data_IF_230651619422
#
_entry.id   IF_230651619422
#
_cell.length_a   1.000
_cell.length_b   1.000
_cell.length_c   1.000
_cell.angle_alpha   90.00
_cell.angle_beta   90.00
_cell.angle_gamma   90.00
#
_symmetry.space_group_name_H-M   'P 1'
#
loop_
_entity.id
_entity.type
_entity.pdbx_description
1 polymer ?
#
# COMPACT_ATOMS: atom_id res chain seq x y z
N UNK A 1 -5.23 30.23 -10.77
CA UNK A 1 -4.17 29.89 -9.40
C UNK A 1 -2.77 29.22 -10.34
N UNK A 2 -1.86 30.11 -9.93
CA UNK A 2 -0.35 29.94 -10.99
C UNK A 2 0.50 29.31 -9.30
N UNK A 3 0.45 28.11 -9.13
CA UNK A 3 1.23 27.17 -8.54
C UNK A 3 2.52 26.97 -9.20
N UNK A 4 3.72 27.14 -8.72
CA UNK A 4 5.11 26.92 -9.26
C UNK A 4 4.91 25.65 -9.68
N UNK A 5 6.34 25.81 -10.48
CA UNK A 5 6.73 23.76 -10.95
C UNK A 5 7.04 23.29 -9.97
N UNK A 6 6.59 22.22 -9.34
CA UNK A 6 6.95 21.48 -7.88
C UNK A 6 8.01 20.24 -8.33
N UNK A 7 8.64 20.15 -7.89
CA UNK A 7 10.47 18.79 -8.23
C UNK A 7 9.44 17.55 -8.03
N UNK A 8 9.38 17.20 -8.87
CA UNK A 8 9.39 15.24 -8.77
C UNK A 8 10.51 15.29 -8.36
N UNK A 9 10.11 13.95 -6.80
CA UNK A 9 11.01 13.12 -6.67
C UNK A 9 10.45 11.21 -6.70
N UNK A 10 11.94 10.65 -7.17
CA UNK A 10 11.19 9.59 -8.06
C UNK A 10 12.74 8.25 -7.39
N UNK A 11 12.43 7.29 -6.69
CA UNK A 11 13.38 6.51 -6.28
C UNK A 11 12.89 4.83 -7.28
N UNK A 12 11.59 4.90 -7.50
CA UNK A 12 10.94 3.90 -8.39
C UNK A 12 10.70 2.86 -7.17
N UNK A 13 10.44 1.17 -7.85
CA UNK A 13 10.33 0.36 -6.53
C UNK A 13 10.60 -0.64 -6.43
N UNK A 14 12.08 -0.66 -6.99
CA UNK A 14 13.59 -1.69 -6.64
C UNK A 14 14.61 -0.64 -6.00
N UNK A 15 14.34 -0.18 -4.83
CA UNK A 15 15.14 0.66 -3.92
C UNK A 15 15.96 -0.01 -3.12
N UNK A 16 17.05 0.02 -2.67
CA UNK A 16 17.71 -0.73 -1.59
C UNK A 16 17.50 0.28 -0.15
N UNK A 17 17.94 -0.48 0.92
CA UNK A 17 17.58 -0.25 2.15
C UNK A 17 18.84 0.11 2.89
N UNK A 18 19.04 1.20 3.58
CA UNK A 18 20.13 1.49 4.59
C UNK A 18 19.73 1.29 5.99
N UNK A 19 20.52 0.68 6.98
CA UNK A 19 20.33 0.29 8.24
C UNK A 19 21.40 1.19 9.18
N UNK A 20 20.91 1.92 9.93
CA UNK A 20 21.71 2.19 10.92
C UNK A 20 22.59 0.66 12.30
N UNK A 21 23.79 1.20 12.04
CA UNK A 21 24.39 -0.10 13.03
C UNK A 21 24.78 1.03 14.34
N UNK A 22 25.04 0.14 15.61
CA UNK A 22 25.24 0.82 17.15
C UNK A 22 26.88 1.21 16.94
N UNK A 23 27.78 1.36 15.64
CA UNK A 23 28.80 2.14 15.83
C UNK A 23 28.30 3.34 15.07
N UNK A 24 27.91 3.70 14.59
CA UNK A 24 27.11 5.24 14.24
C UNK A 24 27.37 5.00 12.98
N UNK A 25 27.53 4.01 11.82
CA UNK A 25 27.62 4.20 10.47
C UNK A 25 26.57 3.44 10.56
N UNK A 26 26.56 4.07 8.66
CA UNK A 26 25.20 2.87 7.88
C UNK A 26 25.62 1.88 7.31
N UNK A 27 24.89 0.80 7.13
CA UNK A 27 24.93 -0.40 5.92
C UNK A 27 23.99 -0.69 4.82
N UNK A 28 24.03 -0.55 3.43
CA UNK A 28 23.25 -0.38 2.39
C UNK A 28 23.16 -2.07 2.14
N UNK A 29 21.96 -2.38 1.83
CA UNK A 29 20.93 -4.02 1.65
C UNK A 29 20.36 -3.31 0.51
N UNK A 30 21.15 -4.39 -0.86
CA UNK A 30 20.29 -4.20 -1.93
C UNK A 30 18.64 -4.94 -1.64
N UNK A 31 17.32 -4.47 -2.70
CA UNK A 31 16.22 -5.20 -2.46
C UNK A 31 16.43 -6.75 -2.32
N UNK A 32 17.45 -7.62 -3.33
CA UNK A 32 17.18 -8.32 -3.83
C UNK A 32 18.15 -9.19 -2.27
N UNK A 33 19.07 -9.18 -1.55
CA UNK A 33 19.52 -9.36 -0.20
C UNK A 33 18.36 -8.89 0.40
N UNK A 34 17.59 -8.10 0.81
CA UNK A 34 16.79 -7.69 1.86
C UNK A 34 15.54 -9.03 1.74
N UNK A 35 15.34 -8.99 0.90
CA UNK A 35 14.32 -10.38 0.51
C UNK A 35 14.51 -11.86 0.98
N UNK A 36 15.91 -12.26 0.32
CA UNK A 36 17.17 -13.28 0.53
C UNK A 36 17.19 -13.77 2.32
N UNK A 37 17.43 -12.89 2.85
CA UNK A 37 17.57 -12.34 4.18
C UNK A 37 15.92 -12.17 5.14
N UNK A 38 15.01 -12.43 4.42
CA UNK A 38 13.90 -11.80 5.36
C UNK A 38 13.32 -12.54 5.93
N UNK A 39 13.63 -13.92 6.26
CA UNK A 39 13.54 -14.79 7.00
C UNK A 39 14.68 -14.52 8.58
N UNK A 40 15.83 -13.92 8.20
CA UNK A 40 16.64 -14.02 9.22
C UNK A 40 17.06 -12.92 9.59
N UNK A 41 16.42 -11.69 9.00
CA UNK A 41 16.67 -10.12 9.06
C UNK A 41 17.96 -9.91 9.64
N UNK A 42 18.88 -10.35 8.71
CA UNK A 42 20.41 -10.23 9.31
C UNK A 42 21.28 -9.04 7.75
N UNK A 43 22.12 -8.61 8.32
CA UNK A 43 23.26 -8.05 7.81
C UNK A 43 24.62 -8.11 8.45
N UNK A 44 26.14 -8.09 8.03
CA UNK A 44 27.17 -7.45 8.32
C UNK A 44 27.16 -5.79 8.37
N UNK A 45 27.58 -4.99 9.37
CA UNK A 45 27.77 -3.90 9.47
C UNK A 45 28.93 -3.63 8.34
N UNK A 46 28.77 -2.98 7.65
CA UNK A 46 30.08 -2.77 6.23
C UNK A 46 31.10 -2.23 6.83
N UNK A 47 31.26 -1.49 8.28
CA UNK A 47 32.41 -0.53 8.63
C UNK A 47 32.79 -1.31 10.17
N UNK A 48 31.98 -2.03 10.93
CA UNK A 48 32.52 -2.55 12.13
C UNK A 48 32.48 -4.13 12.26
N UNK A 49 31.54 -4.63 11.26
CA UNK A 49 31.57 -6.19 11.20
C UNK A 49 30.14 -6.61 11.98
N UNK A 50 29.79 -5.99 12.83
CA UNK A 50 28.92 -6.14 13.84
C UNK A 50 27.62 -6.42 13.03
N UNK A 51 26.89 -7.95 13.54
CA UNK A 51 25.57 -8.28 12.75
C UNK A 51 24.48 -7.44 13.23
N UNK A 52 23.85 -6.91 12.01
CA UNK A 52 22.65 -5.97 12.33
C UNK A 52 21.59 -6.67 11.81
N UNK A 53 20.65 -6.48 12.91
CA UNK A 53 19.52 -7.18 12.91
C UNK A 53 18.14 -6.36 12.11
N UNK A 54 18.26 -6.01 10.54
CA UNK A 54 17.36 -5.43 9.49
C UNK A 54 16.14 -5.02 9.88
N UNK A 55 15.43 -4.00 9.45
CA UNK A 55 13.91 -3.94 9.59
C UNK A 55 13.97 -2.71 9.78
N UNK A 56 12.71 -2.36 10.20
CA UNK A 56 12.09 -0.68 10.79
C UNK A 56 12.53 0.07 11.76
N UNK A 57 13.07 -0.74 12.56
CA UNK A 57 13.77 0.18 13.63
C UNK A 57 14.91 0.07 13.43
N UNK A 58 15.60 0.16 12.70
CA UNK A 58 17.04 0.12 12.03
C UNK A 58 17.30 0.93 10.76
N UNK A 59 15.95 1.69 9.95
CA UNK A 59 15.98 2.08 9.22
C UNK A 59 16.55 3.59 9.56
N UNK A 60 17.55 3.33 7.89
CA UNK A 60 17.95 5.24 8.13
C UNK A 60 17.62 5.44 6.59
N UNK A 61 17.77 7.08 6.89
CA UNK A 61 17.39 7.87 5.40
C UNK A 61 17.77 7.17 3.71
N UNK A 62 17.55 7.04 2.98
CA UNK A 62 17.75 6.23 1.71
C UNK A 62 18.59 7.43 1.36
N UNK A 63 18.55 8.33 1.02
CA UNK A 63 19.31 9.60 0.66
C UNK A 63 19.83 10.48 1.68
N UNK A 64 20.99 10.85 2.36
CA UNK A 64 21.74 11.43 3.00
C UNK A 64 21.65 13.05 2.58
N UNK A 65 20.88 13.28 1.40
CA UNK A 65 21.06 14.65 0.73
C UNK A 65 19.37 15.23 -0.34
N UNK A 66 18.45 14.20 0.94
CA UNK A 66 17.25 14.30 0.15
C UNK A 66 16.97 15.78 -0.20
N UNK A 67 16.08 16.14 -0.99
CA UNK A 67 15.71 17.47 -1.04
C UNK A 67 15.07 17.87 -0.07
N UNK A 68 13.89 17.17 0.46
CA UNK A 68 13.38 17.27 1.65
C UNK A 68 13.67 17.89 2.54
N UNK A 69 15.08 17.49 3.18
CA UNK A 69 15.94 18.02 4.06
C UNK A 69 15.78 19.74 4.18
N UNK A 70 15.94 20.22 2.96
CA UNK A 70 16.18 22.08 2.86
C UNK A 70 14.87 23.01 1.91
N UNK A 71 14.33 22.38 1.03
CA UNK A 71 13.13 22.52 0.28
C UNK A 71 11.98 22.16 0.07
N UNK A 72 11.21 21.51 1.43
CA UNK A 72 10.14 21.00 1.05
C UNK A 72 8.96 21.54 0.50
N UNK A 73 8.63 23.23 0.54
CA UNK A 73 7.41 23.43 -0.26
C UNK A 73 8.17 23.60 -1.67
N UNK A 74 8.87 23.34 -2.41
CA UNK A 74 9.17 23.02 -3.84
C UNK A 74 9.12 21.82 -3.94
N UNK A 75 8.73 20.96 -3.41
CA UNK A 75 8.62 19.38 -3.89
C UNK A 75 7.12 19.44 -4.39
N UNK A 76 6.92 18.38 -5.05
CA UNK A 76 5.49 17.86 -5.32
C UNK A 76 5.35 16.46 -4.23
N UNK A 77 4.15 16.41 -3.41
CA UNK A 77 3.85 15.61 -2.39
C UNK A 77 2.81 14.90 -3.36
N UNK A 78 2.65 13.68 -2.37
CA UNK A 78 1.94 12.31 -3.10
C UNK A 78 1.03 12.09 -1.61
N UNK A 79 -0.39 11.69 -2.01
CA UNK A 79 -1.32 10.82 -1.18
C UNK A 79 -2.36 9.87 -1.51
N UNK A 80 -2.49 9.01 -1.11
CA UNK A 80 -3.77 8.22 -1.68
C UNK A 80 -4.65 8.35 -0.90
N UNK A 81 -6.24 8.33 -1.48
CA UNK A 81 -7.18 8.26 -0.81
C UNK A 81 -8.70 7.57 -1.45
N UNK A 82 -9.13 7.41 -0.44
CA UNK A 82 -10.87 6.59 -1.02
C UNK A 82 -11.79 7.62 -1.36
N UNK A 83 -11.48 9.12 -0.72
CA UNK A 83 -12.25 10.19 -0.89
C UNK A 83 -11.59 10.46 -2.25
N UNK A 84 -12.83 11.08 -3.04
CA UNK A 84 -12.82 11.82 -4.11
C UNK A 84 -12.26 13.63 -4.39
N UNK A 85 -12.14 14.10 -3.04
CA UNK A 85 -12.27 15.29 -2.70
C UNK A 85 -11.10 15.53 -2.02
N UNK A 86 -10.50 14.71 -1.44
CA UNK A 86 -9.53 14.76 -0.44
C UNK A 86 -8.48 15.82 -0.70
N UNK A 87 -8.38 16.57 0.34
CA UNK A 87 -8.73 16.92 1.56
C UNK A 87 -10.07 17.10 1.72
N UNK A 88 -11.08 16.19 2.43
CA UNK A 88 -11.86 16.61 2.12
C UNK A 88 -12.37 17.66 3.34
N UNK A 89 -13.35 18.77 3.27
CA UNK A 89 -14.01 19.57 4.30
C UNK A 89 -14.75 18.79 5.39
N UNK A 90 -15.61 17.96 4.80
CA UNK A 90 -16.38 17.07 5.92
C UNK A 90 -15.69 15.43 6.42
N UNK A 91 -14.55 15.71 6.62
CA UNK A 91 -14.05 13.93 6.74
C UNK A 91 -14.09 13.88 8.15
N UNK A 92 -14.49 14.90 9.08
CA UNK A 92 -15.35 14.43 10.37
C UNK A 92 -16.54 13.79 10.08
N UNK A 93 -17.78 14.93 9.18
CA UNK A 93 -18.66 14.25 9.58
C UNK A 93 -18.77 12.73 8.53
N UNK A 94 -17.95 12.29 7.52
CA UNK A 94 -18.04 11.26 6.96
C UNK A 94 -17.85 9.99 7.74
N UNK A 95 -16.85 10.52 8.59
CA UNK A 95 -16.04 9.44 9.73
C UNK A 95 -17.41 9.40 10.77
N UNK A 96 -18.06 9.99 11.26
CA UNK A 96 -19.32 10.05 11.71
C UNK A 96 -20.23 9.11 11.55
N UNK A 97 -20.67 9.50 9.92
CA UNK A 97 -21.42 9.15 9.43
C UNK A 97 -21.50 7.16 8.93
N UNK A 98 -20.47 7.08 8.52
CA UNK A 98 -19.67 5.46 8.75
C UNK A 98 -19.80 4.92 10.10
N UNK A 99 -20.30 4.85 11.51
CA UNK A 99 -20.28 5.04 12.62
C UNK A 99 -21.56 4.69 12.86
N UNK A 100 -22.54 5.39 12.32
CA UNK A 100 -24.02 5.10 12.53
C UNK A 100 -24.63 4.00 12.63
N UNK A 101 -24.10 2.97 11.85
CA UNK A 101 -24.53 1.29 11.94
C UNK A 101 -23.92 0.61 12.82
N UNK A 102 -22.77 0.89 13.26
CA UNK A 102 -22.37 -0.23 14.53
C UNK A 102 -22.39 0.03 15.64
N UNK A 103 -23.51 -0.49 16.34
CA UNK A 103 -23.78 -0.36 17.60
C UNK A 103 -22.72 -1.23 18.71
N UNK A 104 -21.40 -1.14 17.93
CA UNK A 104 -20.31 -1.43 19.07
C UNK A 104 -20.32 -0.64 19.97
N UNK A 105 -20.15 -0.72 21.77
CA UNK A 105 -19.87 -0.55 22.60
C UNK A 105 -18.08 -0.11 22.11
N UNK A 106 -17.98 1.25 21.77
CA UNK A 106 -16.52 1.65 21.32
C UNK A 106 -15.63 2.05 22.17
N UNK A 107 -14.92 1.13 23.05
CA UNK A 107 -13.56 1.89 23.81
C UNK A 107 -12.38 2.89 22.61
N UNK A 108 -12.37 3.79 22.78
CA UNK A 108 -12.52 4.82 23.66
C UNK A 108 -14.21 5.38 23.19
N UNK A 109 -14.73 6.09 23.35
CA UNK A 109 -16.50 6.49 23.66
C UNK A 109 -16.24 7.33 21.82
N UNK A 110 -17.35 7.10 20.84
CA UNK A 110 -17.65 7.14 19.75
C UNK A 110 -16.82 8.56 19.29
N UNK A 111 -17.47 9.86 20.32
CA UNK A 111 -16.90 10.93 20.63
C UNK A 111 -15.45 11.30 20.87
N UNK A 112 -14.82 10.19 21.37
CA UNK A 112 -13.22 10.10 21.67
C UNK A 112 -12.87 9.98 20.33
N UNK A 113 -13.24 8.51 19.81
CA UNK A 113 -12.61 8.42 18.51
C UNK A 113 -12.70 9.24 17.35
N UNK A 114 -14.25 10.15 17.13
CA UNK A 114 -13.95 10.56 16.21
C UNK A 114 -13.04 12.04 16.41
N UNK A 115 -13.00 12.96 17.64
CA UNK A 115 -12.14 13.44 18.02
C UNK A 115 -10.36 13.40 17.48
N UNK A 116 -10.20 12.01 18.03
CA UNK A 116 -9.06 11.68 18.14
C UNK A 116 -8.53 11.06 16.07
N UNK A 117 -9.51 10.48 15.22
CA UNK A 117 -9.33 10.35 14.01
C UNK A 117 -9.67 11.93 13.24
N UNK A 118 -10.40 12.38 13.84
CA UNK A 118 -10.33 14.14 12.95
C UNK A 118 -9.30 15.12 13.60
N UNK A 119 -8.68 14.50 14.04
CA UNK A 119 -7.31 15.42 14.75
C UNK A 119 -5.78 15.31 14.53
N UNK A 120 -6.09 14.01 13.27
CA UNK A 120 -4.69 13.44 12.94
C UNK A 120 -4.59 14.13 12.01
N UNK A 121 -3.37 14.13 11.91
CA UNK A 121 -2.20 15.25 10.81
C UNK A 121 -2.23 14.63 9.39
N UNK A 122 -2.69 15.02 8.61
CA UNK A 122 -2.61 14.80 6.86
C UNK A 122 -0.96 14.49 6.25
N UNK A 123 -0.98 13.34 6.36
CA UNK A 123 0.32 12.26 5.41
C UNK A 123 0.67 12.43 4.52
N UNK A 124 1.69 12.64 3.73
CA UNK A 124 2.24 13.10 2.50
C UNK A 124 3.53 12.90 2.59
N UNK A 125 3.38 11.50 1.23
CA UNK A 125 4.83 11.05 0.87
C UNK A 125 5.32 11.16 -0.49
N UNK A 126 6.54 10.33 -0.75
CA UNK A 126 6.67 10.08 -2.62
C UNK A 126 5.71 9.72 -3.09
N UNK A 127 6.16 9.59 -4.50
CA UNK A 127 4.90 8.61 -5.22
C UNK A 127 5.25 6.90 -4.53
N UNK A 128 6.16 6.68 -4.26
CA UNK A 128 6.19 5.35 -4.13
C UNK A 128 5.53 4.96 -2.58
N UNK A 129 5.89 5.83 -1.41
CA UNK A 129 4.75 5.89 -0.20
C UNK A 129 3.52 5.97 -0.25
N UNK A 130 3.06 6.20 -1.41
CA UNK A 130 1.84 7.06 -1.40
C UNK A 130 1.03 5.57 -2.06
N UNK A 131 1.31 5.22 -3.21
CA UNK A 131 1.00 3.32 -3.72
C UNK A 131 1.51 2.53 -2.66
N UNK A 132 2.31 2.65 -2.11
CA UNK A 132 2.92 1.56 -1.06
C UNK A 132 1.59 1.81 0.58
N UNK A 133 1.48 2.93 0.45
CA UNK A 133 0.33 3.21 1.61
C UNK A 133 -1.35 2.25 1.16
N UNK A 134 -1.65 2.36 0.00
CA UNK A 134 -2.90 1.77 -0.87
C UNK A 134 -2.70 0.47 -0.83
N UNK A 135 -1.59 -0.28 -1.16
CA UNK A 135 -1.16 -1.90 -1.52
C UNK A 135 -1.43 -1.85 0.05
N UNK A 136 -0.68 -1.53 1.08
CA UNK A 136 -1.11 -1.94 2.71
C UNK A 136 -2.37 -1.69 3.18
N UNK A 137 -3.39 -0.55 2.65
CA UNK A 137 -4.59 -0.46 2.94
C UNK A 137 -5.64 -1.45 2.20
N UNK A 138 -5.55 -1.81 0.96
CA UNK A 138 -5.87 -2.77 0.32
C UNK A 138 -5.83 -4.30 1.19
N UNK A 139 -4.96 -4.14 1.54
CA UNK A 139 -4.50 -5.74 2.37
C UNK A 139 -5.26 -5.50 3.78
N UNK A 140 -4.73 -4.57 4.43
CA UNK A 140 -4.35 -4.83 5.60
C UNK A 140 -6.02 -3.87 6.36
N UNK A 141 -6.91 -3.06 5.75
CA UNK A 141 -7.35 -2.14 6.14
C UNK A 141 -8.95 -1.99 5.92
N UNK A 142 -9.25 -3.44 4.55
CA UNK A 142 -10.46 -3.72 4.02
C UNK A 142 -10.72 -2.78 3.15
N UNK A 143 -9.60 -2.09 2.18
CA UNK A 143 -9.67 -1.08 1.18
C UNK A 143 -9.72 -1.89 -0.33
N UNK A 144 -9.41 -3.38 0.11
CA UNK A 144 -9.21 -4.22 -1.08
C UNK A 144 -10.43 -3.94 -2.66
N UNK A 145 -11.67 -3.34 -2.25
CA UNK A 145 -12.99 -3.02 -3.18
C UNK A 145 -13.00 -1.83 -3.33
N UNK A 146 -11.95 -0.64 -2.55
CA UNK A 146 -12.40 0.95 -2.90
C UNK A 146 -11.87 1.09 -3.68
N UNK A 147 -12.46 2.45 -4.50
CA UNK A 147 -11.91 3.23 -5.23
C UNK A 147 -10.63 4.33 -4.35
N UNK A 148 -9.54 3.99 -5.18
CA UNK A 148 -8.95 5.38 -4.83
C UNK A 148 -8.19 6.00 -6.08
N UNK A 149 -8.07 7.29 -5.46
CA UNK A 149 -7.53 8.65 -5.99
C UNK A 149 -5.95 8.96 -5.49
N UNK A 150 -4.99 9.34 -6.36
CA UNK A 150 -3.67 9.50 -6.37
C UNK A 150 -3.76 11.22 -6.30
N UNK A 151 -3.40 11.42 -5.10
CA UNK A 151 -3.31 13.12 -5.04
C UNK A 151 -1.77 13.57 -5.17
N UNK A 152 -1.90 14.21 -5.98
CA UNK A 152 -0.39 14.94 -6.17
C UNK A 152 -0.40 16.39 -5.32
N UNK A 153 0.03 16.87 -4.33
CA UNK A 153 0.10 17.97 -3.56
C UNK A 153 1.16 19.11 -3.73
N UNK A 154 0.15 20.37 -3.43
CA UNK A 154 1.46 21.41 -3.69
C UNK A 154 0.94 21.88 -2.10
N UNK A 155 2.52 22.48 -1.10
CA UNK A 155 2.29 22.78 -0.28
C UNK A 155 1.94 24.28 -0.67
N UNK A 156 1.95 25.58 1.05
CA UNK A 156 1.56 26.93 0.80
C UNK A 156 3.18 27.25 0.68
N UNK A 157 3.39 28.33 -0.70
CA UNK A 157 4.71 29.08 -0.62
C UNK A 157 4.72 30.01 0.75
N UNK A 158 4.34 30.19 1.97
CA UNK A 158 4.31 31.15 2.63
C UNK A 158 5.24 30.64 3.96
N UNK A 159 5.90 30.88 4.64
CA UNK A 159 6.50 30.49 5.68
C UNK A 159 6.37 29.78 6.10
N UNK A 160 6.39 28.33 5.84
CA UNK A 160 5.79 27.32 6.82
C UNK A 160 6.88 26.81 8.21
N UNK A 161 6.55 26.88 9.06
CA UNK A 161 7.06 26.27 10.06
C UNK A 161 7.60 24.84 9.85
N UNK A 162 8.71 23.97 10.15
CA UNK A 162 9.12 23.09 9.59
C UNK A 162 10.09 22.85 10.83
N UNK A 163 9.78 21.63 11.62
CA UNK A 163 10.98 21.03 12.35
C UNK A 163 12.29 21.07 11.71
N UNK A 164 13.08 21.41 12.77
CA UNK A 164 14.92 20.94 11.96
C UNK A 164 15.30 19.62 11.90
N UNK A 165 15.94 19.50 10.92
CA UNK A 165 15.80 17.76 10.43
C UNK A 165 14.87 16.72 9.96
N UNK A 166 14.70 15.89 10.87
CA UNK A 166 13.82 15.00 10.56
C UNK A 166 13.32 14.51 11.90
N UNK A 167 12.08 13.56 12.50
CA UNK A 167 11.85 12.54 13.25
C UNK A 167 12.32 11.56 12.98
N UNK A 168 12.81 10.76 13.81
CA UNK A 168 12.87 9.14 13.49
C UNK A 168 11.85 8.65 14.07
N UNK A 169 11.13 7.75 13.01
CA UNK A 169 9.87 6.61 13.40
C UNK A 169 10.64 5.24 13.79
N UNK A 170 12.18 5.35 13.69
CA UNK A 170 12.37 4.07 14.53
C UNK A 170 11.88 3.86 16.22
N UNK A 171 11.83 5.17 16.79
CA UNK A 171 11.44 5.07 18.08
C UNK A 171 10.29 6.02 18.56
N UNK A 172 9.44 6.55 17.39
CA UNK A 172 8.29 7.65 17.63
C UNK A 172 7.43 7.22 16.34
N UNK A 173 6.04 6.58 16.55
CA UNK A 173 5.40 6.16 15.48
C UNK A 173 4.84 7.79 14.94
N UNK A 174 5.16 7.85 13.48
CA UNK A 174 4.90 9.30 12.98
C UNK A 174 3.42 9.27 12.25
N UNK A 175 2.66 8.24 12.38
CA UNK A 175 1.63 8.17 11.87
C UNK A 175 0.38 8.11 12.83
N UNK A 176 0.79 8.59 14.17
CA UNK A 176 -0.07 8.83 14.81
C UNK A 176 0.15 10.34 15.58
N UNK A 177 0.77 11.10 14.54
CA UNK A 177 0.80 12.61 15.04
C UNK A 177 -0.08 13.25 15.34
N UNK A 178 -1.02 14.15 15.74
CA UNK A 178 -2.38 14.74 15.73
C UNK A 178 -1.77 16.52 15.20
N UNK A 179 -2.60 17.43 15.66
CA UNK A 179 -2.69 18.66 15.44
C UNK A 179 -2.38 19.10 16.56
N UNK A 180 -2.57 18.49 17.48
CA UNK A 180 -2.23 19.07 18.79
C UNK A 180 -0.62 18.87 19.50
N UNK A 181 -0.26 17.78 18.57
CA UNK A 181 1.22 17.65 18.70
C UNK A 181 1.87 18.65 17.72
N UNK A 182 1.31 19.12 16.30
CA UNK A 182 2.27 20.18 15.70
C UNK A 182 1.90 21.82 16.62
N UNK A 183 0.49 21.68 16.96
CA UNK A 183 0.46 23.21 18.17
C UNK A 183 1.57 22.43 19.20
N UNK A 184 1.72 21.82 19.80
CA UNK A 184 3.27 22.19 21.17
C UNK A 184 4.09 22.46 20.48
N UNK A 185 4.69 22.09 19.41
CA UNK A 185 5.93 22.55 18.79
C UNK A 185 5.98 24.04 17.82
N UNK A 186 4.51 24.53 17.56
CA UNK A 186 4.66 25.38 17.18
C UNK A 186 4.93 25.38 15.50
N UNK A 187 4.17 24.04 15.04
CA UNK A 187 4.99 23.36 13.36
C UNK A 187 3.69 24.12 12.47
N UNK A 188 3.86 23.78 11.09
CA UNK A 188 2.59 23.34 10.26
C UNK A 188 2.63 22.28 9.79
N UNK A 189 4.55 21.54 10.11
CA UNK A 189 4.57 20.54 8.91
C UNK A 189 6.16 19.58 9.90
N UNK A 190 5.65 18.33 10.21
CA UNK A 190 6.50 17.36 10.94
C UNK A 190 7.33 16.51 9.79
N UNK A 191 8.23 16.79 9.45
CA UNK A 191 9.20 15.99 8.35
C UNK A 191 9.64 14.24 9.28
N UNK A 192 9.33 13.69 8.54
CA UNK A 192 9.80 12.28 9.54
C UNK A 192 10.24 11.21 8.24
N UNK A 193 11.15 10.02 8.88
CA UNK A 193 11.42 9.06 8.17
C UNK A 193 10.76 7.84 8.28
N UNK A 194 10.43 7.76 7.07
CA UNK A 194 9.01 6.89 6.87
C UNK A 194 9.86 5.63 6.90
N UNK A 195 9.03 4.69 7.85
CA UNK A 195 9.88 3.25 7.98
C UNK A 195 8.65 1.74 7.68
N UNK A 196 7.35 2.60 7.50
CA UNK A 196 6.13 1.51 7.26
C UNK A 196 6.19 1.71 5.40
N UNK A 197 5.90 2.79 5.16
CA UNK A 197 5.68 2.83 3.14
C UNK A 197 7.07 3.95 2.90
N UNK A 198 7.65 2.86 1.79
CA UNK A 198 8.80 3.29 0.91
C UNK A 198 9.98 3.57 1.68
N UNK A 199 10.31 2.53 2.75
CA UNK A 199 11.33 2.93 3.91
C UNK A 199 12.65 2.99 3.50
N UNK A 200 13.18 4.57 4.75
CA UNK A 200 13.79 5.13 4.28
C UNK A 200 13.60 6.57 4.09
N UNK A 201 12.71 6.85 3.30
CA UNK A 201 12.20 8.10 2.41
C UNK A 201 11.98 9.28 3.64
N UNK A 202 11.75 10.48 3.50
CA UNK A 202 11.40 11.11 4.16
C UNK A 202 9.96 11.48 3.44
N UNK A 203 8.84 11.44 4.78
CA UNK A 203 7.44 11.93 4.26
C UNK A 203 7.15 13.01 5.63
N UNK A 204 5.62 13.67 4.92
CA UNK A 204 5.66 14.67 6.02
C UNK A 204 4.31 14.29 6.60
N UNK A 205 4.31 14.89 7.90
CA UNK A 205 2.80 15.21 8.77
C UNK A 205 2.66 16.98 8.66
N UNK A 206 1.36 16.91 7.98
CA UNK A 206 0.55 18.45 7.70
C UNK A 206 -0.46 18.62 8.43
N UNK A 207 -0.55 20.11 8.37
CA UNK A 207 -1.85 20.44 8.71
C UNK A 207 -2.65 20.67 7.59
N UNK A 208 -3.94 20.56 7.49
CA UNK A 208 -4.56 21.09 6.24
C UNK A 208 -4.38 22.03 5.84
N UNK A 209 -4.05 23.33 6.77
CA UNK A 209 -4.37 24.74 6.00
C UNK A 209 -2.68 24.59 5.33
N UNK A 210 -1.45 23.79 5.43
CA UNK A 210 -0.26 23.90 5.23
C UNK A 210 0.10 23.63 3.52
N UNK A 211 -1.63 22.78 2.76
CA UNK A 211 -1.82 22.20 1.31
C UNK A 211 -2.73 23.84 1.01
N UNK A 212 -1.74 24.24 -0.07
CA UNK A 212 -2.65 25.39 -1.08
C UNK A 212 -3.36 24.43 -1.94
N UNK A 213 -2.98 23.63 -2.92
CA UNK A 213 -3.95 22.65 -3.91
C UNK A 213 -3.52 21.48 -4.05
N UNK A 214 -3.82 20.73 -4.47
CA UNK A 214 -4.03 19.48 -5.58
C UNK A 214 -4.57 19.24 -6.31
N UNK A 215 -3.92 18.07 -7.58
CA UNK A 215 -3.93 17.32 -9.04
C UNK A 215 -4.43 15.86 -8.13
N UNK A 216 -5.86 15.21 -8.91
CA UNK A 216 -6.27 14.40 -8.92
C UNK A 216 -6.61 13.26 -9.75
N UNK A 217 -6.12 12.32 -9.68
CA UNK A 217 -6.99 11.04 -11.14
C UNK A 217 -7.03 9.79 -10.18
N UNK A 218 -8.44 9.53 -10.56
CA UNK A 218 -8.19 8.03 -10.41
C UNK A 218 -7.79 6.99 -10.55
N UNK A 219 -7.48 5.97 -9.71
CA UNK A 219 -6.92 4.76 -9.35
C UNK A 219 -7.50 3.62 -9.62
N UNK A 220 -7.29 2.56 -10.99
CA UNK A 220 -5.82 2.84 -11.94
C UNK A 220 -6.19 3.83 -13.02
N UNK A 221 -5.23 3.95 -13.55
CA UNK A 221 -5.22 5.40 -14.15
C UNK A 221 -5.62 4.72 -15.72
N UNK A 222 -6.26 5.51 -16.54
CA UNK A 222 -7.14 4.98 -17.53
C UNK A 222 -6.24 5.14 -18.70
N UNK A 223 -6.19 3.85 -20.08
CA UNK A 223 -5.29 4.10 -21.08
C UNK A 223 -3.72 3.81 -20.83
N UNK A 224 -3.16 3.51 -19.65
CA UNK A 224 -1.75 3.45 -19.49
C UNK A 224 -1.31 2.25 -19.47
N UNK A 225 -2.28 0.92 -19.57
CA UNK A 225 -2.25 -0.44 -19.37
C UNK A 225 -1.87 -0.78 -20.48
N UNK A 226 -0.62 -1.58 -21.05
CA UNK A 226 -0.32 -2.56 -22.08
C UNK A 226 -0.73 -3.79 -21.57
N UNK A 227 -1.56 -4.41 -23.02
CA UNK A 227 -2.52 -5.60 -22.46
C UNK A 227 -1.19 -6.81 -22.11
N UNK A 228 -1.39 -7.30 -20.96
CA UNK A 228 -0.67 -8.76 -20.68
C UNK A 228 -1.27 -9.86 -21.87
N UNK A 229 -0.96 -9.87 -23.01
CA UNK A 229 -0.93 -10.91 -24.42
C UNK A 229 0.24 -11.80 -24.23
N UNK A 230 0.18 -12.61 -23.19
CA UNK A 230 1.35 -13.93 -23.47
C UNK A 230 0.35 -15.22 -23.60
N UNK A 231 0.76 -15.58 -24.20
CA UNK A 231 0.44 -17.56 -24.01
C UNK A 231 0.59 -18.14 -22.86
N UNK A 232 1.36 -17.80 -22.36
CA UNK A 232 1.65 -18.31 -20.76
C UNK A 232 0.33 -17.63 -19.55
N UNK A 233 0.46 -16.59 -20.00
CA UNK A 233 -0.75 -16.04 -19.26
C UNK A 233 -1.86 -16.32 -19.33
N UNK A 234 -2.61 -16.75 -20.79
CA UNK A 234 -3.55 -17.52 -21.30
C UNK A 234 -3.69 -18.91 -20.56
N UNK A 235 -2.75 -19.09 -20.75
CA UNK A 235 -3.29 -20.81 -20.49
C UNK A 235 -2.91 -20.83 -18.65
N UNK A 236 -2.57 -20.01 -17.67
CA UNK A 236 -2.67 -19.94 -16.17
C UNK A 236 -4.49 -19.32 -16.25
N UNK A 237 -4.26 -18.47 -17.07
CA UNK A 237 -5.92 -18.05 -16.93
C UNK A 237 -7.19 -19.17 -17.19
N UNK A 238 -6.68 -20.27 -17.99
CA UNK A 238 -7.37 -21.55 -18.28
C UNK A 238 -7.51 -22.07 -17.49
N UNK A 239 -6.33 -22.25 -16.53
CA UNK A 239 -5.98 -23.42 -15.23
C UNK A 239 -6.85 -22.83 -14.40
N UNK A 240 -7.30 -21.53 -13.89
CA UNK A 240 -7.74 -20.97 -12.65
C UNK A 240 -9.17 -21.47 -13.02
N UNK A 241 -9.59 -21.01 -14.24
CA UNK A 241 -10.83 -21.57 -14.58
C UNK A 241 -11.15 -22.85 -14.50
N UNK A 242 -10.63 -23.71 -14.67
CA UNK A 242 -10.81 -25.51 -14.81
C UNK A 242 -10.86 -25.72 -13.36
N UNK A 243 -9.98 -24.95 -12.66
CA UNK A 243 -9.82 -25.18 -10.97
C UNK A 243 -11.14 -24.90 -10.23
N UNK A 244 -11.77 -23.59 -10.76
CA UNK A 244 -13.31 -22.73 -10.09
C UNK A 244 -13.79 -23.77 -10.77
N UNK A 245 -14.03 -24.09 -11.73
CA UNK A 245 -15.19 -25.34 -12.02
C UNK A 245 -15.36 -26.68 -11.82
N UNK A 246 -13.98 -26.58 -11.41
CA UNK A 246 -14.02 -28.04 -10.58
C UNK A 246 -14.04 -28.09 -9.11
N UNK A 247 -14.32 -27.25 -8.75
CA UNK A 247 -14.51 -26.69 -7.28
C UNK A 247 -16.41 -26.32 -7.03
N UNK A 248 -16.63 -25.66 -8.13
CA UNK A 248 -18.29 -25.44 -7.99
C UNK A 248 -18.74 -26.94 -8.32
N UNK A 249 -18.55 -27.83 -9.31
CA UNK A 249 -18.31 -29.25 -9.13
C UNK A 249 -18.32 -30.27 -8.05
N UNK A 250 -17.66 -30.00 -7.25
CA UNK A 250 -17.25 -30.44 -5.64
C UNK A 250 -17.99 -29.75 -5.26
N UNK A 251 -18.29 -28.57 -4.68
CA UNK A 251 -19.03 -28.21 -3.52
C UNK A 251 -20.75 -28.22 -3.57
N UNK A 252 -21.25 -28.45 -4.94
CA UNK A 252 -22.35 -28.94 -5.39
C UNK A 252 -22.61 -30.46 -4.70
N UNK A 253 -21.78 -31.22 -5.24
CA UNK A 253 -21.80 -32.54 -4.88
C UNK A 253 -21.54 -32.82 -2.88
N UNK A 254 -21.33 -31.68 -1.88
CA UNK A 254 -21.15 -31.48 -0.92
C UNK A 254 -21.89 -31.17 -0.09
N UNK A 255 -23.28 -30.07 -1.36
CA UNK A 255 -23.79 -28.89 -0.65
C UNK A 255 -25.17 -29.40 0.51
N UNK A 256 -25.32 -30.87 0.56
CA UNK A 256 -25.90 -31.38 2.09
C UNK A 256 -25.05 -31.46 3.29
N UNK A 257 -24.05 -31.35 3.44
CA UNK A 257 -22.85 -31.64 4.54
C UNK A 257 -22.50 -29.84 4.76
N UNK A 258 -22.85 -30.05 6.28
CA UNK A 258 -22.32 -28.54 6.54
C UNK A 258 -21.17 -27.90 7.00
N UNK A 259 -20.51 -27.44 6.74
CA UNK A 259 -18.94 -27.15 6.77
C UNK A 259 -18.12 -27.28 7.92
N UNK A 260 -18.49 -27.35 9.35
CA UNK A 260 -17.90 -28.12 10.26
C UNK A 260 -17.71 -29.82 9.92
N UNK A 261 -18.83 -30.22 9.60
CA UNK A 261 -18.51 -31.82 9.35
C UNK A 261 -17.73 -32.32 7.96
N UNK A 262 -17.93 -31.01 6.75
CA UNK A 262 -16.87 -31.40 5.89
C UNK A 262 -15.39 -31.18 6.12
N UNK A 263 -14.97 -30.69 7.02
CA UNK A 263 -13.59 -30.22 7.92
C UNK A 263 -13.37 -31.46 8.58
N UNK A 264 -13.93 -31.84 9.10
CA UNK A 264 -13.97 -33.06 9.98
C UNK A 264 -13.60 -34.17 9.07
N UNK A 265 -14.34 -34.15 8.13
CA UNK A 265 -13.86 -35.55 6.49
C UNK A 265 -12.76 -35.48 6.38
N UNK A 266 -12.32 -33.82 5.96
CA UNK A 266 -11.31 -33.69 5.45
C UNK A 266 -10.09 -33.93 6.16
N UNK A 267 -10.12 -33.66 7.40
CA UNK A 267 -9.02 -34.17 8.42
C UNK A 267 -8.78 -35.83 9.49
N UNK A 268 -10.33 -36.30 8.41
CA UNK A 268 -10.06 -37.75 9.06
C UNK A 268 -10.67 -38.14 10.35
N UNK A 269 -11.30 -37.27 10.71
CA UNK A 269 -11.97 -37.44 11.96
C UNK A 269 -13.52 -38.24 11.73
N UNK A 270 -13.94 -37.91 10.68
CA UNK A 270 -14.95 -38.33 10.25
C UNK A 270 -14.78 -39.98 8.78
N UNK A 271 -15.62 -40.59 9.04
CA UNK A 271 -16.02 -41.01 7.65
C UNK A 271 -16.15 -40.21 6.51
N UNK A 272 -15.31 -40.33 5.19
CA UNK A 272 -15.61 -39.53 4.07
C UNK A 272 -15.79 -40.63 3.09
N UNK A 273 -17.26 -41.19 3.05
CA UNK A 273 -17.55 -42.28 2.00
C UNK A 273 -17.83 -41.41 0.36
N UNK A 274 -16.76 -42.45 -0.14
CA UNK A 274 -16.78 -42.30 -1.31
C UNK A 274 -16.06 -41.18 -1.57
N UNK A 275 -14.87 -40.52 -0.49
CA UNK A 275 -14.06 -39.20 -0.64
C UNK A 275 -14.46 -38.23 -0.98
N UNK A 276 -15.25 -37.78 -0.87
CA UNK A 276 -16.36 -36.58 -1.30
C UNK A 276 -15.53 -35.23 -0.98
N UNK A 277 -15.07 -35.31 0.57
CA UNK A 277 -14.89 -34.01 1.49
C UNK A 277 -13.31 -34.05 1.01
N UNK A 278 -12.52 -35.25 0.74
CA UNK A 278 -11.01 -35.36 0.18
C UNK A 278 -10.78 -34.70 -1.07
N UNK A 279 -12.07 -34.60 -1.81
CA UNK A 279 -11.93 -34.34 -3.29
C UNK A 279 -12.37 -32.57 -3.57
N UNK A 280 -13.31 -32.13 -2.08
CA UNK A 280 -13.44 -30.98 -2.12
C UNK A 280 -12.70 -29.81 -1.93
N UNK A 281 -11.89 -30.65 -0.52
CA UNK A 281 -10.31 -30.36 -0.26
C UNK A 281 -9.19 -30.36 -1.14
N UNK A 282 -8.99 -30.77 -1.82
CA UNK A 282 -8.15 -31.24 -3.30
C UNK A 282 -8.73 -29.93 -4.07
N UNK A 283 -9.70 -30.11 -4.46
CA UNK A 283 -10.64 -28.80 -5.79
C UNK A 283 -10.19 -27.35 -5.14
N UNK A 284 -10.38 -27.10 -3.78
CA UNK A 284 -9.91 -25.71 -3.05
C UNK A 284 -8.48 -25.54 -2.85
N UNK A 285 -7.91 -26.57 -3.11
CA UNK A 285 -6.46 -26.84 -2.86
C UNK A 285 -5.98 -26.28 -4.18
N UNK A 286 -6.51 -26.79 -5.48
CA UNK A 286 -6.39 -26.73 -6.77
C UNK A 286 -6.46 -25.22 -7.30
N UNK A 287 -7.37 -24.76 -6.81
CA UNK A 287 -7.66 -23.16 -6.95
C UNK A 287 -6.50 -22.56 -6.21
N UNK A 288 -7.09 -22.37 -4.65
CA UNK A 288 -5.41 -21.31 -4.67
C UNK A 288 -3.95 -21.68 -5.17
N UNK A 289 -3.64 -23.00 -5.57
CA UNK A 289 -2.66 -23.06 -6.18
C UNK A 289 -2.65 -22.47 -7.76
N UNK A 290 -3.46 -22.68 -8.35
CA UNK A 290 -3.70 -22.26 -9.55
C UNK A 290 -3.64 -20.39 -9.74
N UNK A 291 -4.22 -19.85 -8.49
CA UNK A 291 -4.28 -18.72 -8.53
C UNK A 291 -2.81 -17.84 -8.36
N UNK A 292 -2.17 -18.75 -7.27
CA UNK A 292 -0.99 -18.31 -6.47
C UNK A 292 -0.09 -18.15 -7.96
N UNK A 293 0.06 -19.12 -8.62
CA UNK A 293 0.77 -19.48 -9.99
C UNK A 293 0.68 -18.08 -11.12
N UNK A 294 -0.30 -17.62 -11.22
CA UNK A 294 -1.56 -16.66 -12.24
C UNK A 294 -0.58 -15.26 -11.37
N UNK A 295 -0.76 -15.13 -10.36
CA UNK A 295 -0.20 -14.12 -9.33
C UNK A 295 1.30 -13.60 -9.65
N UNK A 296 1.98 -14.86 -9.76
CA UNK A 296 3.67 -15.18 -9.79
C UNK A 296 4.45 -14.56 -11.46
N UNK A 297 3.01 -15.40 -12.31
CA UNK A 297 3.80 -15.07 -13.33
C UNK A 297 3.47 -13.67 -14.10
N UNK A 298 1.58 -13.16 -13.55
CA UNK A 298 1.50 -12.02 -13.81
C UNK A 298 2.39 -10.63 -13.45
N UNK A 299 3.13 -10.87 -12.25
CA UNK A 299 4.15 -10.19 -11.47
C UNK A 299 5.72 -9.99 -11.79
N UNK A 300 5.96 -11.38 -12.20
CA UNK A 300 7.57 -11.43 -12.92
C UNK A 300 6.56 -11.06 -15.03
N UNK A 301 5.65 -11.12 -15.41
CA UNK A 301 5.68 -10.19 -16.55
C UNK A 301 4.87 -8.90 -16.55
N UNK A 302 4.66 -8.18 -15.85
CA UNK A 302 4.30 -6.80 -15.80
C UNK A 302 4.60 -6.26 -14.64
N UNK A 303 5.50 -6.51 -13.47
CA UNK A 303 6.66 -5.96 -12.71
C UNK A 303 7.87 -6.06 -12.82
N UNK A 304 8.43 -6.22 -14.14
CA UNK A 304 9.91 -6.79 -14.11
C UNK A 304 10.84 -5.56 -13.15
N UNK A 305 10.61 -4.55 -13.62
CA UNK A 305 11.31 -3.46 -12.36
C UNK A 305 11.26 -2.91 -11.14
N UNK A 306 10.33 -4.04 -10.48
CA UNK A 306 9.65 -3.50 -9.18
C UNK A 306 10.61 -5.35 -8.38
N UNK A 307 10.76 -4.58 -6.76
CA UNK A 307 11.66 -5.56 -6.33
C UNK A 307 10.34 -6.64 -5.86
N UNK A 308 10.80 -7.75 -5.52
CA UNK A 308 9.86 -8.90 -4.98
C UNK A 308 8.97 -8.57 -4.20
N UNK A 309 9.58 -8.20 -2.88
CA UNK A 309 9.45 -7.39 -1.55
C UNK A 309 7.75 -6.36 -1.65
N UNK A 310 8.08 -5.34 -2.85
CA UNK A 310 7.12 -4.68 -3.37
C UNK A 310 6.12 -5.78 -3.85
N UNK A 311 6.42 -6.25 -5.08
CA UNK A 311 5.93 -7.42 -5.86
C UNK A 311 4.67 -8.26 -4.40
N UNK A 312 5.59 -8.75 -3.93
CA UNK A 312 4.11 -9.33 -3.08
C UNK A 312 3.41 -8.26 -2.64
N UNK A 313 4.01 -7.52 -2.02
CA UNK A 313 2.74 -6.54 -1.13
C UNK A 313 1.23 -6.11 -2.32
N UNK A 314 2.10 -5.74 -3.77
CA UNK A 314 1.10 -5.47 -5.01
C UNK A 314 0.34 -6.80 -5.17
N UNK A 315 0.86 -8.29 -5.18
CA UNK A 315 0.10 -9.89 -4.93
C UNK A 315 -0.72 -9.72 -4.28
N UNK A 316 -0.70 -9.40 -3.11
CA UNK A 316 -1.20 -9.77 -1.74
C UNK A 316 -2.76 -8.31 -1.85
N UNK A 317 -2.22 -7.19 -2.45
CA UNK A 317 -3.01 -5.98 -1.91
C UNK A 317 -4.45 -6.48 -3.47
N UNK A 318 -3.43 -7.68 -4.62
CA UNK A 318 -4.77 -7.44 -5.55
C UNK A 318 -5.83 -8.80 -5.17
N UNK A 319 -5.04 -10.00 -4.49
CA UNK A 319 -5.77 -10.92 -3.70
C UNK A 319 -7.31 -10.32 -2.88
N UNK A 320 -6.51 -9.09 -2.21
CA UNK A 320 -7.76 -8.60 -1.54
C UNK A 320 -9.19 -7.77 -1.96
N UNK A 321 -8.80 -6.98 -3.59
CA UNK A 321 -9.17 -6.46 -4.67
C UNK A 321 -10.41 -7.85 -4.90
N UNK A 322 -9.63 -8.91 -5.33
CA UNK A 322 -10.29 -10.73 -5.68
C UNK A 322 -11.26 -10.60 -5.07
N UNK A 323 -10.88 -11.01 -3.41
CA UNK A 323 -12.06 -11.58 -2.27
C UNK A 323 -13.06 -10.51 -2.04
N UNK A 324 -12.90 -8.78 -2.45
CA UNK A 324 -13.96 -7.62 -2.56
C UNK A 324 -14.53 -8.13 -3.39
N UNK A 325 -14.27 -8.41 -4.59
CA UNK A 325 -15.30 -8.76 -6.08
C UNK A 325 -15.62 -9.90 -6.23
N UNK A 326 -16.01 -10.49 -5.30
CA UNK A 326 -16.45 -12.41 -5.54
C UNK A 326 -17.58 -11.55 -6.53
N UNK A 327 -17.47 -12.90 -7.62
CA UNK A 327 -17.76 -13.13 -8.85
C UNK A 327 -17.35 -12.55 -10.13
N UNK A 328 -16.30 -11.43 -10.11
CA UNK A 328 -15.48 -11.07 -11.33
C UNK A 328 -14.62 -12.09 -12.11
N UNK A 329 -14.70 -11.98 -13.30
CA UNK A 329 -14.60 -13.35 -13.87
C UNK A 329 -13.22 -13.69 -13.83
N UNK A 330 -11.96 -13.94 -14.18
CA UNK A 330 -10.42 -14.39 -14.05
C UNK A 330 -9.88 -13.34 -14.90
N UNK A 331 -10.55 -13.23 -16.17
CA UNK A 331 -10.23 -12.13 -17.21
C UNK A 331 -10.22 -10.50 -16.47
N UNK A 332 -11.27 -10.14 -16.27
CA UNK A 332 -11.62 -9.05 -15.05
C UNK A 332 -10.42 -8.74 -14.35
N UNK A 333 -10.00 -9.95 -13.63
CA UNK A 333 -8.89 -9.59 -12.44
C UNK A 333 -7.44 -9.23 -13.17
N UNK A 334 -7.31 -10.30 -14.00
CA UNK A 334 -6.04 -9.31 -15.22
C UNK A 334 -5.86 -8.61 -16.05
N UNK A 335 -6.95 -7.73 -16.33
CA UNK A 335 -7.42 -6.52 -16.54
C UNK A 335 -6.83 -5.56 -15.54
N UNK A 336 -7.59 -5.66 -14.70
CA UNK A 336 -7.33 -4.40 -13.40
C UNK A 336 -5.69 -4.87 -12.55
N UNK A 337 -5.05 -6.21 -12.71
CA UNK A 337 -3.87 -6.31 -12.38
C UNK A 337 -2.96 -5.42 -13.01
N UNK A 338 -3.38 -5.36 -14.42
CA UNK A 338 -2.59 -4.92 -15.63
C UNK A 338 -2.75 -3.54 -15.67
N UNK A 339 -3.96 -2.91 -15.53
CA UNK A 339 -3.92 -1.40 -15.22
C UNK A 339 -3.46 -1.10 -13.29
N UNK A 340 -3.47 -1.55 -12.66
CA UNK A 340 -2.60 -1.22 -11.50
C UNK A 340 -1.26 -1.47 -11.32
N UNK A 341 -0.74 -2.57 -12.35
CA UNK A 341 0.78 -2.85 -12.14
C UNK A 341 1.30 -1.42 -12.80
N UNK A 342 0.68 -0.39 -13.81
CA UNK A 342 1.44 0.42 -14.42
C UNK A 342 1.63 1.93 -13.08
N UNK A 343 0.81 1.79 -11.94
CA UNK A 343 1.49 2.37 -10.68
C UNK A 343 2.46 2.03 -10.40
N UNK A 344 3.45 1.02 -10.81
CA UNK A 344 4.41 0.89 -10.20
C UNK A 344 6.05 0.62 -10.97
N UNK A 345 5.41 0.36 -12.30
CA UNK A 345 6.19 0.03 -13.63
C UNK A 345 6.38 0.95 -14.06
N UNK A 346 5.34 1.89 -14.31
CA UNK A 346 5.25 3.05 -15.14
C UNK A 346 5.03 4.26 -13.84
N UNK A 347 5.32 4.69 -13.40
CA UNK A 347 5.22 5.94 -12.02
C UNK A 347 5.23 7.07 -13.05
N UNK A 348 6.69 7.78 -14.04
CA UNK A 348 6.65 8.36 -14.60
C UNK A 348 5.20 8.88 -16.02
N UNK A 349 4.87 8.17 -15.78
CA UNK A 349 3.38 8.11 -17.26
C UNK A 349 1.98 8.81 -15.97
N UNK A 350 2.45 8.46 -14.94
CA UNK A 350 1.01 8.21 -14.12
C UNK A 350 1.32 10.00 -13.42
N UNK A 351 2.38 10.09 -13.00
CA UNK A 351 2.77 11.31 -12.59
C UNK A 351 2.66 12.31 -13.60
N UNK A 352 2.75 12.00 -14.89
CA UNK A 352 2.54 13.18 -16.24
C UNK A 352 1.00 13.08 -15.98
N UNK A 353 0.10 11.82 -16.45
CA UNK A 353 -1.03 11.92 -15.86
C UNK A 353 -1.92 13.15 -14.60
N UNK A 354 -1.52 12.72 -13.61
CA UNK A 354 -1.84 13.52 -12.60
C UNK A 354 -1.63 14.98 -12.61
N UNK A 355 0.12 15.67 -13.32
CA UNK A 355 0.29 16.92 -14.04
C UNK A 355 -0.78 17.41 -14.21
N UNK A 356 -1.09 16.73 -15.62
CA UNK A 356 -2.09 16.87 -16.71
C UNK A 356 -3.60 17.80 -16.10
N UNK A 357 -3.46 17.56 -14.77
CA UNK A 357 -5.11 17.58 -14.48
C UNK A 357 -5.46 18.99 -13.63
N UNK A 358 -6.60 19.74 -13.65
CA UNK A 358 -6.21 21.18 -13.09
C UNK A 358 -5.90 21.02 -11.72
N UNK A 359 -5.05 21.89 -11.15
CA UNK A 359 -5.41 22.52 -10.07
C UNK A 359 -6.57 22.53 -8.92
N UNK A 360 -6.98 22.12 -7.97
CA UNK A 360 -7.62 22.12 -7.11
C UNK A 360 -7.55 22.96 -6.05
N UNK A 361 -7.73 24.46 -5.43
CA UNK A 361 -7.31 25.02 -4.56
C UNK A 361 -7.90 24.55 -3.18
N UNK A 362 -7.33 24.27 -1.90
CA UNK A 362 -7.44 23.43 -0.43
C UNK A 362 -7.75 24.81 -0.08
N UNK A 363 -8.74 25.14 0.91
CA UNK A 363 -9.40 26.46 1.52
C UNK A 363 -8.90 26.77 2.65
#
# INVERSE_FOLDING_TARGET
MNVPALVERFDGFNYGYWMNCECGETTFISAADYEAQANNCRVQCAHCGTKIHFGPRVAAIRDRNDPALHSVADLAWYHTSTSPDWPSPDYAQQIADSMTGNKRDYWPSREGYLAEQSSKALHLGTYESAIENMLRRMENQGDGGSQFYLYRVALSPSRLRINTGYKDENQEIAADLCISDLDGDDLDVVRYLNVHEALGTLSLAVRPQAIAAVQSIPVPVGGLATVADSAHVRVDIERVQRAEGGLAKAMAATGAIGHMELREMQLGMRPDPEGIAKRAGKAQNRVYDSWHELLDRLGECLLPSVSAEIRGDFNDAMRHWQSANQGAEVTDFVERYTMMATLLERPRDVVDAVTAQPWRAVA
#
